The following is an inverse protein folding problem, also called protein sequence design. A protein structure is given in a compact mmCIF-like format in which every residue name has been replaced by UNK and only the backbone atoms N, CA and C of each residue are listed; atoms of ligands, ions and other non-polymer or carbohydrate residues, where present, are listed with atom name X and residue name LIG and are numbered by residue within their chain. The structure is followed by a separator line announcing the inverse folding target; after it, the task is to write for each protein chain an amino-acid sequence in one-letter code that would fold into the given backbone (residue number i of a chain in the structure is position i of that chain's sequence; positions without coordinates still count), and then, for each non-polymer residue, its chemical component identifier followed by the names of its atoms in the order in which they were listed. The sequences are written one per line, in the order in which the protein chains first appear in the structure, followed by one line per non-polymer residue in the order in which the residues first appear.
data_IF_314291174986
#
_entry.id   IF_314291174986
#
_cell.length_a   1.000
_cell.length_b   1.000
_cell.length_c   1.000
_cell.angle_alpha   90.00
_cell.angle_beta   90.00
_cell.angle_gamma   90.00
#
_symmetry.space_group_name_H-M   'P 1'
#
loop_
_entity.id
_entity.type
_entity.pdbx_description
1 polymer ?
#
# COMPACT_ATOMS: atom_id res chain seq x y z
N UNK A 1 5.81 5.37 -2.30
CA UNK A 1 5.84 4.81 -0.95
C UNK A 1 6.05 6.08 0.15
N UNK A 2 7.20 6.64 0.04
CA UNK A 2 7.96 7.94 0.99
C UNK A 2 6.80 8.88 1.00
N UNK A 3 6.25 9.68 0.22
CA UNK A 3 4.59 10.61 0.32
C UNK A 3 4.09 10.19 1.49
N UNK A 4 3.83 8.81 1.49
CA UNK A 4 2.21 8.48 2.30
C UNK A 4 2.94 8.60 3.67
N UNK A 5 3.96 7.65 4.23
CA UNK A 5 4.70 7.49 5.20
C UNK A 5 5.14 9.13 5.77
N UNK A 6 5.38 9.91 5.26
CA UNK A 6 5.75 11.33 5.82
C UNK A 6 4.21 11.75 6.12
N UNK A 7 3.31 11.22 5.39
CA UNK A 7 1.81 12.10 5.24
C UNK A 7 1.07 11.39 6.89
N UNK A 8 1.31 10.27 6.74
CA UNK A 8 1.38 9.39 8.29
C UNK A 8 1.84 10.34 9.41
N UNK A 9 3.32 10.28 9.36
CA UNK A 9 4.17 10.72 10.70
C UNK A 9 3.54 11.98 10.98
N UNK A 10 2.71 12.90 9.85
CA UNK A 10 2.82 14.50 10.21
C UNK A 10 1.54 14.32 11.09
N UNK A 11 0.49 13.52 10.67
CA UNK A 11 -0.74 13.05 11.84
C UNK A 11 -0.60 11.87 12.81
N UNK A 12 1.17 12.12 13.37
CA UNK A 12 0.75 11.51 14.38
C UNK A 12 0.64 9.53 14.27
N UNK A 13 0.47 9.25 13.42
CA UNK A 13 0.60 8.09 12.93
C UNK A 13 1.76 6.54 12.88
N UNK A 14 1.86 5.65 12.79
CA UNK A 14 2.92 4.76 12.90
C UNK A 14 3.22 4.10 11.99
N UNK A 15 4.26 4.50 11.04
CA UNK A 15 4.60 3.86 9.70
C UNK A 15 5.27 2.46 9.83
N UNK A 16 5.07 1.46 9.16
CA UNK A 16 5.54 0.01 8.90
C UNK A 16 6.63 0.07 7.26
N UNK A 17 7.61 -0.43 6.79
CA UNK A 17 8.08 -0.36 5.80
C UNK A 17 8.48 -1.60 5.87
N UNK A 18 8.05 -2.47 4.59
CA UNK A 18 8.02 -4.02 4.36
C UNK A 18 9.38 -3.98 3.18
N UNK A 19 10.90 -3.88 3.39
CA UNK A 19 11.56 -3.65 2.09
C UNK A 19 11.71 -5.02 1.03
N UNK A 20 12.18 -4.66 0.11
CA UNK A 20 12.51 -6.02 -0.92
C UNK A 20 14.16 -6.84 -0.65
N UNK A 21 14.78 -5.44 0.02
CA UNK A 21 16.43 -5.75 -0.19
C UNK A 21 16.75 -6.06 1.09
N UNK A 22 17.83 -6.47 1.42
CA UNK A 22 18.61 -6.89 2.63
C UNK A 22 19.28 -6.00 3.53
N UNK A 23 19.09 -4.53 3.58
CA UNK A 23 19.15 -3.43 4.33
C UNK A 23 18.15 -2.49 4.74
N UNK A 24 18.30 -2.46 6.19
CA UNK A 24 17.51 -1.60 6.59
C UNK A 24 17.89 0.12 6.14
N UNK A 25 18.52 0.26 5.95
CA UNK A 25 18.97 1.68 5.66
C UNK A 25 18.42 1.91 4.19
N UNK A 26 18.11 1.18 3.36
CA UNK A 26 16.87 1.29 1.65
C UNK A 26 15.54 1.93 2.55
N UNK A 27 15.10 2.09 3.72
CA UNK A 27 14.02 2.86 4.36
C UNK A 27 14.28 4.13 4.30
N UNK A 28 13.03 4.66 4.26
CA UNK A 28 13.22 6.71 4.18
C UNK A 28 13.07 6.64 5.58
N UNK A 29 13.40 8.31 5.69
CA UNK A 29 13.39 8.66 7.27
C UNK A 29 11.53 8.56 8.19
N UNK A 30 10.75 8.03 7.55
CA UNK A 30 9.29 8.16 7.61
C UNK A 30 8.61 6.92 8.51
N UNK A 31 9.84 5.70 8.05
CA UNK A 31 9.37 4.59 8.63
C UNK A 31 9.78 4.42 10.27
N UNK A 32 8.87 4.00 10.92
CA UNK A 32 8.90 3.92 12.49
C UNK A 32 9.63 2.30 12.75
N UNK A 33 9.11 1.28 12.11
CA UNK A 33 9.09 -0.56 11.89
C UNK A 33 9.65 -0.75 10.55
N UNK A 34 11.05 -1.15 10.57
CA UNK A 34 10.94 -1.98 9.31
C UNK A 34 11.54 -3.28 9.25
N UNK A 35 11.39 -3.75 8.52
CA UNK A 35 11.25 -5.05 7.92
C UNK A 35 11.92 -5.75 6.75
N UNK A 36 12.57 -6.24 7.07
CA UNK A 36 13.38 -5.84 5.98
C UNK A 36 13.93 -7.71 5.16
N UNK A 37 13.32 -7.88 4.22
CA UNK A 37 12.88 -9.27 3.53
C UNK A 37 13.72 -10.30 2.61
N UNK A 38 14.82 -9.19 2.31
CA UNK A 38 15.70 -9.67 1.09
C UNK A 38 14.62 -10.42 -0.23
N UNK A 39 13.39 -10.70 -0.37
CA UNK A 39 12.40 -11.40 -1.04
C UNK A 39 12.40 -10.58 -2.77
N UNK A 40 12.92 -9.22 -2.85
CA UNK A 40 12.44 -8.57 -4.12
C UNK A 40 11.42 -8.21 -4.18
N UNK A 41 10.54 -8.46 -5.60
CA UNK A 41 9.39 -8.66 -5.56
C UNK A 41 8.36 -9.06 -4.76
N UNK A 42 8.67 -10.38 -4.41
CA UNK A 42 7.72 -11.42 -3.61
C UNK A 42 7.48 -10.43 -2.54
N UNK A 43 8.14 -9.36 -1.80
CA UNK A 43 7.34 -9.16 -0.88
C UNK A 43 5.99 -8.31 -0.64
N UNK A 44 5.58 -8.46 -2.21
CA UNK A 44 4.20 -7.90 -2.62
C UNK A 44 2.98 -8.42 -1.75
N UNK A 45 3.36 -9.59 -1.58
CA UNK A 45 2.59 -10.57 -0.80
C UNK A 45 2.18 -9.83 0.47
N UNK A 46 3.64 -9.78 1.36
CA UNK A 46 3.95 -9.73 2.31
C UNK A 46 2.94 -7.98 2.86
N UNK A 47 3.04 -7.25 2.18
CA UNK A 47 2.33 -6.12 2.56
C UNK A 47 0.96 -6.19 1.92
N UNK A 48 0.55 -6.61 1.15
CA UNK A 48 -1.20 -6.74 0.86
C UNK A 48 -1.83 -7.43 1.99
N UNK A 49 -1.25 -9.03 2.46
CA UNK A 49 -1.40 -9.53 3.28
C UNK A 49 -1.37 -8.98 4.88
N UNK A 50 -0.73 -8.14 4.80
CA UNK A 50 -0.34 -7.75 6.58
C UNK A 50 -1.16 -6.19 6.28
N UNK A 51 -1.96 -5.67 5.42
CA UNK A 51 -3.09 -4.77 5.32
C UNK A 51 -4.32 -5.47 5.50
N UNK A 52 -5.60 -4.21 6.38
CA UNK A 52 -6.83 -4.99 6.56
C UNK A 52 -7.19 -4.88 5.11
N UNK A 53 -6.83 -3.48 4.63
CA UNK A 53 -6.95 -2.77 3.15
C UNK A 53 -6.35 -2.44 2.36
N UNK A 54 -6.25 -2.01 0.95
CA UNK A 54 -5.03 -1.61 -0.11
C UNK A 54 -6.21 -0.02 -0.63
N UNK A 55 -5.02 1.02 -0.46
CA UNK A 55 -5.35 1.80 -1.60
C UNK A 55 -4.08 1.98 -2.36
N UNK A 56 -4.47 2.11 -3.47
CA UNK A 56 -3.43 1.93 -4.80
C UNK A 56 -3.20 3.27 -5.58
N UNK A 57 -2.39 4.24 -5.46
CA UNK A 57 -2.27 5.16 -5.77
C UNK A 57 -1.27 5.25 -7.06
N UNK A 58 -1.40 5.62 -8.14
CA UNK A 58 -0.66 5.63 -9.57
C UNK A 58 -0.75 4.19 -9.94
N UNK A 59 0.19 4.24 -10.50
CA UNK A 59 0.35 2.98 -11.09
C UNK A 59 1.46 2.06 -11.96
N UNK A 60 2.00 1.31 -11.57
CA UNK A 60 2.63 0.14 -12.59
C UNK A 60 2.63 -1.24 -12.24
N UNK A 61 3.66 -2.20 -13.12
CA UNK A 61 3.80 -3.36 -12.65
C UNK A 61 3.84 -3.95 -11.55
N UNK A 62 4.27 -2.97 -10.54
CA UNK A 62 4.40 -3.87 -8.77
C UNK A 62 2.80 -3.45 -8.25
N UNK A 63 2.50 -2.31 -8.60
CA UNK A 63 1.48 -1.81 -7.78
C UNK A 63 -0.05 -2.89 -8.55
N UNK A 64 -0.15 -3.34 -10.01
CA UNK A 64 -1.01 -4.05 -10.48
C UNK A 64 -0.98 -5.68 -9.51
N UNK A 65 0.23 -5.91 -9.23
CA UNK A 65 0.47 -7.14 -8.65
C UNK A 65 -0.03 -6.98 -7.33
N UNK A 66 0.49 -6.25 -6.36
CA UNK A 66 -0.28 -5.85 -5.08
C UNK A 66 -1.75 -5.89 -5.03
N UNK A 67 -2.11 -5.44 -5.75
CA UNK A 67 -3.72 -5.29 -6.77
C UNK A 67 -4.23 -7.20 -6.57
N UNK A 68 -3.53 -7.73 -7.51
CA UNK A 68 -3.76 -8.93 -7.62
C UNK A 68 -3.65 -9.74 -6.57
N UNK A 69 -2.46 -9.64 -5.62
CA UNK A 69 -2.64 -10.94 -4.47
C UNK A 69 -3.79 -9.61 -3.45
N UNK A 70 -3.97 -8.54 -3.15
CA UNK A 70 -5.08 -7.75 -2.30
C UNK A 70 -6.32 -8.43 -2.71
N UNK A 71 -6.81 -8.75 -3.28
CA UNK A 71 -8.03 -9.02 -4.34
C UNK A 71 -8.17 -10.84 -4.22
N UNK A 72 -7.07 -11.81 -4.25
CA UNK A 72 -7.20 -13.03 -3.81
C UNK A 72 -6.94 -13.59 -2.67
N UNK A 73 -6.49 -12.32 -1.47
CA UNK A 73 -6.50 -12.70 0.09
C UNK A 73 -7.67 -11.76 0.47
N UNK A 74 -8.92 -11.57 -0.37
CA UNK A 74 -9.90 -10.77 0.02
C UNK A 74 -10.30 -9.23 0.83
N UNK A 75 -8.92 -8.65 0.24
CA UNK A 75 -8.70 -7.41 1.12
C UNK A 75 -9.80 -6.38 0.13
N UNK A 76 -10.24 -5.53 0.71
CA UNK A 76 -10.70 -4.62 0.13
C UNK A 76 -9.35 -3.36 -0.43
N UNK A 77 -9.45 -3.48 -2.39
CA UNK A 77 -9.13 -2.59 -2.77
C UNK A 77 -9.89 -1.35 -3.14
N UNK A 78 -9.03 0.33 -3.26
CA UNK A 78 -9.70 0.99 -3.53
C UNK A 78 -8.52 2.04 -4.39
N UNK A 79 -8.75 2.52 -5.90
CA UNK A 79 -7.46 3.13 -6.41
C UNK A 79 -7.77 4.65 -6.33
N UNK A 80 -6.87 5.07 -6.44
CA UNK A 80 -7.07 6.98 -6.64
C UNK A 80 -6.72 7.55 -7.76
N UNK A 81 -7.65 7.96 -8.41
CA UNK A 81 -7.50 8.67 -9.68
C UNK A 81 -6.61 9.87 -9.83
N UNK A 82 -5.40 10.44 -10.79
CA UNK A 82 -5.64 8.92 -12.02
C UNK A 82 -4.76 7.64 -11.11
N UNK A 83 -5.32 6.67 -11.68
CA UNK A 83 -4.45 5.11 -11.82
C UNK A 83 -4.88 3.58 -12.58
N UNK A 84 -4.51 2.94 -12.21
CA UNK A 84 -4.60 1.66 -13.40
C UNK A 84 -5.96 1.39 -13.62
N UNK A 85 -6.27 0.90 -14.18
CA UNK A 85 -8.24 0.50 -15.01
C UNK A 85 -7.91 -1.12 -14.35
N UNK A 86 -8.54 -1.29 -13.22
CA UNK A 86 -8.93 -2.58 -12.89
C UNK A 86 -10.51 -2.77 -12.59
N UNK A 87 -10.81 -3.99 -13.59
CA UNK A 87 -12.33 -4.06 -13.78
C UNK A 87 -12.32 -4.31 -12.01
N UNK A 88 -13.80 -4.18 -11.44
CA UNK A 88 -14.33 -4.82 -9.86
C UNK A 88 -13.37 -4.13 -8.94
N UNK A 89 -12.62 -3.10 -9.18
CA UNK A 89 -12.26 -2.10 -7.97
C UNK A 89 -12.99 -1.11 -8.38
N UNK A 90 -12.96 -0.43 -6.53
CA UNK A 90 -13.10 0.92 -6.30
C UNK A 90 -12.51 1.74 -6.94
N UNK A 91 -13.05 3.19 -7.01
CA UNK A 91 -12.21 4.12 -7.52
C UNK A 91 -12.90 5.16 -6.52
N UNK A 92 -11.34 6.18 -6.40
CA UNK A 92 -11.77 7.16 -5.49
C UNK A 92 -11.35 8.54 -6.19
N UNK A 93 -11.72 9.42 -6.14
CA UNK A 93 -11.42 11.00 -6.62
C UNK A 93 -10.62 11.61 -5.90
N UNK A 94 -10.46 11.51 -4.90
CA UNK A 94 -9.63 12.22 -3.88
C UNK A 94 -8.76 11.02 -2.71
N UNK A 95 -7.98 11.16 -1.65
CA UNK A 95 -7.58 10.59 -0.71
C UNK A 95 -8.60 10.69 0.20
N UNK A 96 -9.68 11.45 0.80
CA UNK A 96 -10.33 11.30 1.66
C UNK A 96 -11.65 10.07 1.12
N UNK A 97 -12.05 10.47 0.40
CA UNK A 97 -12.94 9.21 -0.69
C UNK A 97 -11.83 7.84 -0.71
N UNK A 98 -11.16 7.75 -0.90
CA UNK A 98 -10.12 6.39 -1.00
C UNK A 98 -10.17 5.81 0.69
N UNK A 99 -9.64 7.03 1.89
CA UNK A 99 -9.77 6.25 3.10
C UNK A 99 -11.18 5.60 3.28
N UNK A 100 -11.77 6.77 3.10
CA UNK A 100 -13.71 6.13 3.46
C UNK A 100 -14.11 4.77 2.75
N UNK A 101 -14.10 4.80 1.80
CA UNK A 101 -14.07 3.52 0.71
C UNK A 101 -13.29 1.92 1.62
N UNK A 102 -11.76 2.31 1.80
CA UNK A 102 -11.10 1.45 2.58
C UNK A 102 -11.40 1.05 3.69
N UNK A 103 -12.17 2.00 4.76
CA UNK A 103 -12.47 1.45 5.48
C UNK A 103 -14.29 1.05 6.26
N UNK A 104 -14.69 1.56 5.33
CA UNK A 104 -16.56 1.01 4.73
C UNK A 104 -16.35 -0.31 4.85
N UNK A 105 -15.35 -1.28 5.08
CA UNK A 105 -15.76 -2.51 4.98
C UNK A 105 -14.60 -3.18 5.81
N UNK A 106 -14.44 -2.52 7.18
CA UNK A 106 -13.42 -2.65 8.40
C UNK A 106 -14.25 -3.44 9.19
#
# INVERSE_FOLDING_TARGET
MAAASRGAKAAGGTTIGILPSERREDANEWIDHVVVTGMGHARNLAVAASGDAVIAVGGSWGTLAEIGFASRLGRRVVIVEPGLAVEGIARASSPEEAVELALSSL
#
